data_IF_503560923925
#
_entry.id   IF_503560923925
#
_cell.length_a   1.000
_cell.length_b   1.000
_cell.length_c   1.000
_cell.angle_alpha   90.00
_cell.angle_beta   90.00
_cell.angle_gamma   90.00
#
_symmetry.space_group_name_H-M   'P 1'
#
loop_
_entity.id
_entity.type
_entity.pdbx_description
1 polymer ?
#
# COMPACT_ATOMS: atom_id res chain seq x y z
N UNK A 1 11.07 15.16 -30.17
CA UNK A 1 10.98 14.22 -31.00
C UNK A 1 11.37 13.22 -30.82
N UNK A 2 13.06 12.95 -30.99
CA UNK A 2 13.77 11.42 -30.22
C UNK A 2 13.19 10.58 -29.20
N UNK A 3 13.11 11.36 -28.43
CA UNK A 3 12.92 10.69 -27.02
C UNK A 3 11.10 10.01 -27.46
N UNK A 4 9.98 10.73 -27.59
CA UNK A 4 8.70 10.35 -27.58
C UNK A 4 9.18 8.56 -28.56
N UNK A 5 9.60 8.56 -29.33
CA UNK A 5 10.39 7.25 -30.29
C UNK A 5 10.94 6.66 -29.67
N UNK A 6 11.92 6.64 -28.84
CA UNK A 6 12.66 5.84 -28.15
C UNK A 6 11.47 5.19 -27.40
N UNK A 7 11.00 5.99 -26.22
CA UNK A 7 10.00 5.70 -25.30
C UNK A 7 8.86 4.99 -26.19
N UNK A 8 8.37 4.94 -27.35
CA UNK A 8 7.27 4.43 -27.59
C UNK A 8 8.28 2.57 -28.31
N UNK A 9 9.37 3.12 -28.79
CA UNK A 9 10.06 1.56 -29.37
C UNK A 9 10.01 0.57 -28.01
N UNK A 10 10.53 1.05 -27.28
CA UNK A 10 10.73 0.73 -26.12
C UNK A 10 9.47 0.19 -25.10
N UNK A 11 8.53 0.38 -25.15
CA UNK A 11 6.95 0.25 -24.44
C UNK A 11 6.45 -1.00 -25.79
N UNK A 12 6.69 -0.86 -27.04
CA UNK A 12 6.08 -2.05 -27.93
C UNK A 12 7.33 -3.11 -28.22
N UNK A 13 8.32 -2.59 -27.55
CA UNK A 13 9.06 -3.78 -27.38
C UNK A 13 8.88 -4.71 -25.70
N UNK A 14 8.37 -4.20 -24.56
CA UNK A 14 7.90 -4.80 -23.54
C UNK A 14 6.55 -5.12 -23.82
N UNK A 15 5.96 -4.51 -23.98
CA UNK A 15 4.75 -5.26 -24.65
C UNK A 15 4.60 -6.78 -25.60
N UNK A 16 5.11 -6.73 -26.65
CA UNK A 16 5.58 -7.96 -27.51
C UNK A 16 6.22 -9.19 -26.62
N UNK A 17 7.42 -8.83 -26.19
CA UNK A 17 7.99 -9.60 -24.93
C UNK A 17 6.69 -9.97 -23.56
N UNK A 18 6.17 -9.41 -23.14
CA UNK A 18 5.13 -9.74 -22.31
C UNK A 18 4.00 -11.08 -23.18
N UNK A 19 3.33 -10.48 -24.36
CA UNK A 19 2.64 -11.52 -25.15
C UNK A 19 2.76 -12.41 -25.30
N UNK A 20 4.70 -12.66 -25.88
CA UNK A 20 4.93 -14.02 -25.80
C UNK A 20 4.90 -14.98 -24.77
N UNK A 21 5.36 -14.40 -23.49
CA UNK A 21 5.17 -14.89 -22.32
C UNK A 21 4.46 -15.36 -22.14
N UNK A 22 3.04 -14.67 -22.31
CA UNK A 22 1.46 -14.80 -21.74
C UNK A 22 1.66 -16.22 -22.55
N UNK A 23 1.43 -15.97 -24.03
CA UNK A 23 1.57 -17.35 -24.75
C UNK A 23 2.25 -18.74 -24.47
N UNK A 24 3.21 -18.67 -23.81
CA UNK A 24 3.70 -19.88 -23.23
C UNK A 24 3.28 -20.23 -22.24
N UNK A 25 2.83 -19.43 -21.08
CA UNK A 25 1.68 -20.07 -20.41
C UNK A 25 0.35 -20.61 -20.10
N UNK A 26 0.15 -20.35 -21.65
CA UNK A 26 -1.46 -20.17 -21.93
C UNK A 26 -1.27 -21.76 -22.48
N UNK A 27 0.08 -22.10 -23.51
CA UNK A 27 0.00 -23.40 -23.87
C UNK A 27 0.68 -24.39 -22.76
N UNK A 28 1.07 -23.86 -21.73
CA UNK A 28 1.52 -24.61 -20.18
C UNK A 28 0.17 -24.91 -19.92
N UNK A 29 -1.05 -23.93 -19.61
CA UNK A 29 -2.52 -23.93 -19.34
C UNK A 29 -2.88 -24.96 -20.22
N UNK A 30 -2.79 -25.60 -21.45
CA UNK A 30 -3.30 -26.66 -22.11
C UNK A 30 -3.41 -27.57 -22.43
N UNK A 31 -2.28 -28.18 -21.38
CA UNK A 31 -1.89 -28.95 -20.88
C UNK A 31 -2.35 -29.60 -19.44
N UNK A 32 -1.82 -28.39 -18.86
CA UNK A 32 -2.05 -28.63 -17.32
C UNK A 32 -3.04 -27.69 -16.81
N UNK A 33 -4.15 -27.56 -16.88
CA UNK A 33 -5.01 -26.35 -16.64
C UNK A 33 -4.76 -25.97 -15.27
N UNK A 34 -4.49 -26.33 -13.98
CA UNK A 34 -4.28 -26.33 -12.99
C UNK A 34 -2.82 -26.02 -12.73
N UNK A 35 -1.60 -25.94 -13.44
CA UNK A 35 -0.69 -25.55 -13.03
C UNK A 35 -0.09 -24.00 -12.54
N UNK A 36 -0.13 -24.01 -11.37
CA UNK A 36 0.40 -23.18 -10.25
C UNK A 36 1.00 -22.09 -11.32
N UNK A 37 2.10 -22.17 -11.43
CA UNK A 37 3.02 -21.41 -12.36
C UNK A 37 2.63 -20.43 -13.45
N UNK A 38 2.19 -21.46 -14.54
CA UNK A 38 1.86 -20.94 -15.77
C UNK A 38 0.34 -20.35 -15.20
N UNK A 39 -0.13 -20.40 -14.22
CA UNK A 39 -1.50 -19.39 -13.92
C UNK A 39 -1.07 -18.22 -13.67
N UNK A 40 -0.14 -18.35 -12.26
CA UNK A 40 0.49 -16.73 -11.79
C UNK A 40 1.10 -16.42 -12.87
N UNK A 41 1.67 -16.67 -13.82
CA UNK A 41 2.83 -16.19 -14.75
C UNK A 41 1.87 -15.38 -16.11
N UNK A 42 0.84 -16.09 -16.35
CA UNK A 42 -0.32 -15.51 -17.24
C UNK A 42 -0.77 -14.52 -16.68
N UNK A 43 -1.20 -14.99 -14.95
CA UNK A 43 -1.85 -13.74 -14.54
C UNK A 43 -1.78 -12.76 -14.42
N UNK A 44 -0.21 -12.21 -14.17
CA UNK A 44 0.95 -10.79 -13.71
C UNK A 44 1.11 -10.54 -15.29
N UNK A 45 1.13 -11.31 -16.63
CA UNK A 45 1.36 -11.30 -18.17
C UNK A 45 0.38 -10.08 -18.49
N UNK A 46 -0.93 -11.06 -17.96
CA UNK A 46 -2.44 -10.02 -18.31
C UNK A 46 -2.37 -8.50 -17.37
N UNK A 47 -2.07 -8.61 -15.93
CA UNK A 47 -1.68 -7.08 -15.67
C UNK A 47 -1.02 -6.81 -16.06
N UNK A 48 -0.12 -6.67 -16.46
CA UNK A 48 0.77 -5.92 -17.08
C UNK A 48 0.46 -5.70 -18.48
N UNK A 49 -0.42 -6.72 -19.23
CA UNK A 49 -1.43 -5.86 -20.93
C UNK A 49 -2.57 -4.90 -20.34
N UNK A 50 -3.18 -4.90 -19.25
CA UNK A 50 -4.39 -4.21 -18.46
C UNK A 50 -5.28 -4.84 -18.96
N UNK A 51 -5.61 -6.26 -18.68
CA UNK A 51 -6.78 -7.72 -19.43
C UNK A 51 -6.87 -7.80 -17.88
N UNK A 52 -7.51 -6.83 -17.10
CA UNK A 52 -7.69 -7.48 -15.43
C UNK A 52 -8.38 -8.43 -15.64
N UNK A 53 -10.10 -8.59 -16.18
CA UNK A 53 -11.15 -9.30 -16.02
C UNK A 53 -10.33 -10.46 -16.43
N UNK A 54 -9.51 -10.97 -17.47
CA UNK A 54 -8.88 -12.53 -17.15
C UNK A 54 -8.05 -12.27 -16.40
N UNK A 55 -6.86 -11.24 -16.10
CA UNK A 55 -6.29 -11.76 -14.95
C UNK A 55 -7.06 -12.23 -13.09
N UNK A 56 -8.12 -11.83 -13.31
CA UNK A 56 -8.77 -11.58 -12.07
C UNK A 56 -9.21 -13.57 -12.38
N UNK A 57 -9.77 -13.88 -13.28
CA UNK A 57 -10.09 -15.49 -13.76
C UNK A 57 -9.23 -16.59 -13.49
N UNK A 58 -7.92 -15.91 -13.61
CA UNK A 58 -6.37 -17.14 -13.38
C UNK A 58 -6.21 -16.78 -11.66
N UNK A 59 -6.28 -15.80 -11.30
CA UNK A 59 -6.23 -15.62 -10.35
C UNK A 59 -6.93 -16.13 -9.29
N UNK A 60 -8.34 -16.16 -9.54
CA UNK A 60 -9.05 -16.54 -9.16
C UNK A 60 -9.22 -18.59 -9.22
N UNK A 61 -8.59 -18.87 -10.02
CA UNK A 61 -8.32 -20.37 -9.81
C UNK A 61 -7.06 -20.59 -9.31
N UNK A 62 -6.12 -19.82 -9.10
CA UNK A 62 -4.27 -19.81 -8.49
C UNK A 62 -4.73 -20.10 -6.88
N UNK A 63 -5.61 -18.88 -6.63
CA UNK A 63 -6.10 -18.64 -5.02
C UNK A 63 -6.77 -20.30 -4.87
N UNK A 64 -7.87 -21.12 -5.41
CA UNK A 64 -8.09 -22.19 -5.54
C UNK A 64 -7.25 -23.28 -5.49
N UNK A 65 -6.34 -23.36 -6.13
CA UNK A 65 -4.58 -24.34 -6.64
C UNK A 65 -3.98 -24.32 -5.22
N UNK A 66 -3.74 -22.83 -4.70
CA UNK A 66 -3.02 -22.78 -3.23
C UNK A 66 -3.72 -22.00 -2.53
N UNK A 67 -4.18 -21.86 -1.18
CA UNK A 67 -5.23 -21.45 -0.79
C UNK A 67 -4.26 -20.43 0.09
N UNK A 68 -3.30 -20.56 0.48
CA UNK A 68 -2.05 -19.94 1.27
C UNK A 68 -1.60 -19.09 0.79
N UNK A 69 -1.36 -19.01 -0.82
CA UNK A 69 -0.55 -17.63 -1.00
C UNK A 69 -0.76 -16.30 -0.92
N UNK A 70 -0.10 -15.66 -0.01
CA UNK A 70 -0.58 -14.33 0.00
C UNK A 70 -0.33 -13.75 -0.75
N UNK A 71 0.67 -13.28 -2.01
CA UNK A 71 0.72 -12.71 -2.78
C UNK A 71 0.16 -13.03 -4.05
N UNK A 72 -0.63 -14.49 -4.42
CA UNK A 72 -1.33 -14.22 -5.31
C UNK A 72 -2.88 -13.63 -4.44
N UNK A 73 -3.26 -13.49 -3.29
CA UNK A 73 -4.44 -12.66 -2.74
C UNK A 73 -4.13 -11.28 -2.64
N UNK A 74 -2.80 -10.59 -2.86
CA UNK A 74 -2.50 -9.77 -2.91
C UNK A 74 -2.56 -9.17 -4.52
N UNK A 75 -2.17 -9.50 -5.31
CA UNK A 75 -2.84 -9.06 -6.63
C UNK A 75 -3.88 -9.17 -7.19
N UNK A 76 -4.51 -10.08 -6.52
CA UNK A 76 -6.23 -10.51 -6.80
C UNK A 76 -7.26 -9.43 -6.52
N UNK A 77 -6.71 -8.63 -5.21
CA UNK A 77 -6.91 -7.50 -4.74
C UNK A 77 -6.86 -6.49 -5.70
N UNK A 78 -5.55 -6.19 -5.96
CA UNK A 78 -4.84 -4.97 -7.15
C UNK A 78 -5.88 -5.12 -8.05
N UNK A 79 -6.48 -6.17 -8.79
CA UNK A 79 -6.92 -6.39 -9.98
C UNK A 79 -8.62 -6.13 -9.99
N UNK A 80 -8.36 -6.73 -8.56
CA UNK A 80 -10.15 -6.64 -8.62
C UNK A 80 -10.63 -4.78 -8.48
N UNK A 81 -9.50 -4.18 -7.27
CA UNK A 81 -9.53 -2.49 -6.96
C UNK A 81 -10.03 -2.11 -8.60
N UNK A 82 -9.29 -2.75 -9.60
CA UNK A 82 -9.11 -1.96 -11.07
C UNK A 82 -10.55 -2.30 -11.69
N UNK A 83 -11.09 -3.00 -11.23
CA UNK A 83 -12.39 -3.60 -12.07
C UNK A 83 -13.14 -2.96 -11.51
N UNK A 84 -12.98 -2.56 -9.90
CA UNK A 84 -14.14 -1.28 -9.38
C UNK A 84 -14.73 -2.26 -8.24
N UNK A 85 -14.23 -3.41 -8.84
CA UNK A 85 -15.05 -4.62 -7.45
C UNK A 85 -14.25 -4.76 -6.14
N UNK A 86 -14.82 -3.22 -5.54
CA UNK A 86 -14.12 -2.55 -4.31
C UNK A 86 -14.18 -3.76 -3.10
N UNK A 87 -15.50 -4.43 -2.92
CA UNK A 87 -15.75 -5.67 -2.30
C UNK A 87 -15.01 -6.57 -2.41
N UNK A 88 -14.86 -7.11 -3.13
CA UNK A 88 -13.84 -8.45 -3.96
C UNK A 88 -12.60 -8.26 -3.48
N UNK A 89 -12.20 -7.04 -3.71
CA UNK A 89 -10.68 -6.50 -3.51
C UNK A 89 -10.25 -6.58 -2.06
N UNK A 90 -11.44 -5.81 -1.41
CA UNK A 90 -10.95 -5.66 0.27
C UNK A 90 -11.19 -7.49 0.90
N UNK A 91 -12.32 -8.24 -0.01
CA UNK A 91 -11.75 -9.50 0.44
C UNK A 91 -10.96 -10.12 0.14
N UNK A 92 -9.87 -10.06 -0.82
CA UNK A 92 -8.54 -10.75 -1.50
C UNK A 92 -7.59 -9.83 -0.29
N UNK A 93 -7.75 -8.78 -0.11
CA UNK A 93 -6.50 -8.08 0.81
C UNK A 93 -6.16 -8.77 2.30
N UNK A 94 -8.18 -9.06 2.68
CA UNK A 94 -7.72 -9.83 3.73
C UNK A 94 -7.37 -11.38 3.83
N UNK A 95 -7.56 -11.34 2.94
CA UNK A 95 -6.84 -12.99 2.88
C UNK A 95 -5.14 -12.98 2.54
N UNK A 96 -5.02 -12.18 2.06
CA UNK A 96 -3.52 -12.16 2.08
C UNK A 96 -3.24 -12.16 3.13
N UNK A 97 -3.79 -10.61 4.20
CA UNK A 97 -3.20 -10.54 5.03
C UNK A 97 -3.23 -11.74 6.48
N UNK A 98 -3.86 -12.15 6.05
CA UNK A 98 -4.70 -13.76 6.53
C UNK A 98 -3.54 -15.05 6.43
N UNK A 99 -2.97 -14.78 5.31
CA UNK A 99 -2.40 -15.52 4.78
C UNK A 99 -0.63 -15.52 5.06
N UNK A 100 -0.33 -14.27 5.71
CA UNK A 100 1.24 -13.79 5.81
C UNK A 100 1.27 -13.79 7.52
N UNK A 101 2.23 -14.39 7.78
CA UNK A 101 2.90 -14.03 9.58
C UNK A 101 3.17 -12.23 9.19
N UNK A 102 3.53 -11.66 8.58
CA UNK A 102 4.22 -10.45 8.39
C UNK A 102 3.29 -9.48 7.73
N UNK A 103 2.99 -8.38 8.18
CA UNK A 103 1.95 -7.28 8.22
C UNK A 103 2.60 -6.42 7.04
N UNK A 104 2.24 -6.25 5.50
CA UNK A 104 2.90 -5.94 4.62
C UNK A 104 1.78 -4.20 4.60
N UNK A 105 2.99 -3.18 4.50
CA UNK A 105 2.22 -2.08 4.24
C UNK A 105 1.32 -1.87 2.53
N UNK A 106 1.73 -2.77 1.68
CA UNK A 106 1.26 -2.34 0.55
C UNK A 106 -0.26 -2.85 0.58
N UNK A 107 -0.32 -4.33 1.06
CA UNK A 107 -1.50 -4.97 1.58
C UNK A 107 -2.80 -3.86 2.45
N UNK A 108 -1.85 -3.72 3.70
CA UNK A 108 -2.45 -2.49 4.52
C UNK A 108 -3.25 -1.57 3.56
N UNK A 109 -2.40 -0.37 2.78
CA UNK A 109 -2.92 0.46 2.36
C UNK A 109 -4.03 -0.13 0.87
N UNK A 110 -3.46 -0.58 0.30
CA UNK A 110 -4.58 -1.45 -0.45
C UNK A 110 -5.78 -1.93 0.01
N UNK A 111 -5.70 -2.60 1.08
CA UNK A 111 -7.47 -3.30 1.43
C UNK A 111 -8.01 -1.91 2.28
N UNK A 112 -7.05 -0.53 2.97
CA UNK A 112 -7.74 0.32 3.23
C UNK A 112 -8.61 1.66 1.95
N UNK A 113 -7.87 1.44 1.05
CA UNK A 113 -8.46 2.13 -0.23
C UNK A 113 -9.22 1.55 -0.81
N UNK A 114 -9.13 -0.02 -0.71
CA UNK A 114 -10.65 -0.83 -1.39
C UNK A 114 -11.38 -0.54 -0.23
N UNK A 115 -11.69 -0.23 1.15
CA UNK A 115 -13.00 0.24 1.95
C UNK A 115 -13.38 1.14 1.61
N UNK A 116 -12.91 2.22 1.49
CA UNK A 116 -12.74 3.76 1.53
C UNK A 116 -13.80 3.79 -0.18
N UNK A 117 -13.22 3.16 -1.46
CA UNK A 117 -13.88 3.03 -2.44
C UNK A 117 -15.27 2.57 -2.05
N UNK A 118 -15.69 1.60 -1.37
CA UNK A 118 -16.67 0.78 -1.25
C UNK A 118 -17.35 1.07 -0.27
N UNK A 119 -17.34 2.36 0.06
CA UNK A 119 -18.17 3.58 1.04
C UNK A 119 -18.17 2.24 2.52
N UNK A 120 -17.15 2.18 3.19
CA UNK A 120 -17.44 1.74 4.17
C UNK A 120 -15.64 1.54 4.89
N UNK A 121 -15.55 3.20 5.07
CA UNK A 121 -14.40 3.98 6.11
C UNK A 121 -14.55 3.32 7.18
N UNK A 122 -15.68 3.19 8.04
CA UNK A 122 -15.19 2.74 9.61
C UNK A 122 -14.79 1.52 9.47
N UNK A 123 -14.72 0.62 8.69
CA UNK A 123 -14.11 -1.01 8.20
C UNK A 123 -12.87 -0.46 8.11
N UNK A 124 -12.50 0.17 7.44
CA UNK A 124 -11.56 0.76 6.89
C UNK A 124 -10.16 1.24 7.78
N UNK A 125 -10.64 2.12 8.82
CA UNK A 125 -10.11 2.34 10.77
C UNK A 125 -10.20 1.26 11.30
N UNK A 126 -10.75 0.62 11.36
CA UNK A 126 -10.99 -0.84 12.56
C UNK A 126 -9.70 -1.51 12.03
N UNK A 127 -9.69 -2.10 10.34
CA UNK A 127 -8.25 -2.38 9.99
C UNK A 127 -7.22 -2.22 10.41
N UNK A 128 -6.86 -0.81 10.30
CA UNK A 128 -5.71 -0.02 10.46
C UNK A 128 -5.27 -0.04 12.32
N UNK A 129 -6.52 0.52 12.92
CA UNK A 129 -6.13 0.41 14.73
C UNK A 129 -6.11 -1.63 14.92
N UNK A 130 -6.18 -2.48 14.32
CA UNK A 130 -5.77 -3.88 14.48
C UNK A 130 -4.37 -3.64 14.25
N UNK A 131 -3.94 -2.95 13.14
CA UNK A 131 -2.64 -3.38 12.93
C UNK A 131 -1.87 -2.62 13.88
N UNK A 132 -2.13 -1.64 14.16
CA UNK A 132 -1.30 -0.64 15.12
C UNK A 132 -0.71 -1.44 16.20
N UNK A 133 -1.85 -1.44 16.73
CA UNK A 133 -2.31 -2.86 18.43
C UNK A 133 -1.07 -3.85 17.69
N UNK A 134 -1.85 -4.74 16.76
CA UNK A 134 -0.29 -5.97 16.69
C UNK A 134 0.69 -5.29 16.69
N UNK A 135 1.70 -4.38 16.06
CA UNK A 135 2.27 -3.63 16.24
C UNK A 135 2.91 -3.20 17.57
N UNK A 136 2.28 -2.91 18.15
CA UNK A 136 2.32 -2.26 19.49
C UNK A 136 2.83 -3.61 20.69
N UNK A 137 2.12 -4.76 20.12
CA UNK A 137 2.41 -5.97 20.86
C UNK A 137 3.56 -6.67 20.52
N UNK A 138 3.99 -6.69 19.48
CA UNK A 138 5.16 -7.40 18.92
C UNK A 138 6.51 -6.51 19.68
N UNK A 139 6.17 -5.16 19.40
CA UNK A 139 7.52 -4.21 20.28
C UNK A 139 7.41 -4.75 21.51
N UNK A 140 6.49 -4.93 22.18
CA UNK A 140 6.28 -5.00 23.30
C UNK A 140 6.63 -6.17 24.42
N UNK A 141 6.31 -7.09 23.43
CA UNK A 141 6.96 -8.50 23.60
C UNK A 141 8.70 -8.95 23.25
N UNK A 142 9.10 -8.06 22.60
CA UNK A 142 10.42 -8.42 21.93
C UNK A 142 11.60 -7.78 23.30
N UNK A 143 10.99 -7.10 24.88
CA UNK A 143 11.47 -7.17 25.69
C UNK A 143 13.37 -6.45 25.50
N UNK A 144 13.89 -5.22 26.23
CA UNK A 144 14.95 -4.55 25.91
C UNK A 144 16.06 -5.57 26.26
N UNK A 145 16.02 -6.51 27.02
CA UNK A 145 17.42 -7.32 27.43
C UNK A 145 18.34 -8.23 26.34
N UNK A 146 18.00 -7.26 25.27
CA UNK A 146 18.98 -7.80 24.21
C UNK A 146 20.13 -6.32 24.10
N UNK A 147 19.57 -5.15 24.69
CA UNK A 147 20.89 -4.01 24.09
C UNK A 147 22.02 -4.49 25.09
N UNK A 148 22.74 -5.27 24.89
CA UNK A 148 24.02 -5.91 25.63
C UNK A 148 24.59 -6.94 24.94
N UNK A 149 24.26 -7.63 24.11
CA UNK A 149 25.02 -9.07 23.13
C UNK A 149 24.11 -8.58 21.64
N UNK A 150 24.78 -7.85 20.72
CA UNK A 150 25.43 -7.58 19.67
C UNK A 150 25.61 -6.42 18.51
N UNK A 151 26.72 -6.05 19.19
CA UNK A 151 27.55 -4.77 17.46
C UNK A 151 27.12 -5.37 15.86
N UNK A 152 27.20 -6.82 15.87
CA UNK A 152 26.85 -7.57 14.53
C UNK A 152 25.23 -8.41 14.69
N UNK A 153 25.04 -7.91 13.65
CA UNK A 153 23.44 -8.76 13.47
C UNK A 153 22.29 -7.76 13.21
N UNK A 154 22.07 -6.80 12.10
CA UNK A 154 21.29 -6.27 11.91
C UNK A 154 20.38 -6.83 10.73
N UNK A 155 19.72 -7.87 11.57
CA UNK A 155 18.24 -8.20 10.53
C UNK A 155 17.76 -7.27 11.16
N UNK A 156 17.59 -6.70 9.75
CA UNK A 156 16.41 -5.50 9.63
C UNK A 156 15.41 -5.65 10.00
N UNK A 157 14.59 -5.54 10.90
CA UNK A 157 13.01 -6.39 11.32
C UNK A 157 12.20 -5.24 9.46
N UNK A 158 11.83 -6.26 8.82
CA UNK A 158 11.01 -6.39 7.56
C UNK A 158 9.80 -5.86 7.86
N UNK A 159 9.72 -4.89 9.56
CA UNK A 159 8.54 -4.41 10.29
C UNK A 159 7.80 -3.56 9.45
N UNK A 160 7.09 -3.40 9.00
CA UNK A 160 6.21 -2.12 8.61
C UNK A 160 6.54 -0.64 9.68
N UNK A 161 6.65 0.47 9.02
CA UNK A 161 7.34 1.58 9.74
C UNK A 161 5.58 2.35 10.20
N UNK A 162 5.87 1.94 11.40
CA UNK A 162 4.72 2.72 12.77
C UNK A 162 4.25 4.39 12.09
N UNK A 163 5.16 4.67 11.49
CA UNK A 163 4.72 6.28 11.23
C UNK A 163 3.78 5.97 9.73
N UNK A 164 3.96 5.23 8.82
CA UNK A 164 3.09 5.04 7.93
C UNK A 164 1.68 4.47 8.04
N UNK A 165 1.59 3.31 8.97
CA UNK A 165 0.63 3.09 9.47
C UNK A 165 -0.17 4.42 10.38
N UNK A 166 0.31 5.15 11.23
CA UNK A 166 -0.18 6.20 12.13
C UNK A 166 -0.68 7.32 10.46
N UNK A 167 0.24 7.89 9.36
CA UNK A 167 -0.04 8.30 8.40
C UNK A 167 -1.73 7.99 7.60
N UNK A 168 -1.76 6.81 7.23
CA UNK A 168 -2.90 5.74 6.85
C UNK A 168 -3.95 6.30 7.63
N UNK A 169 -3.44 5.64 9.01
CA UNK A 169 -5.09 6.05 10.06
C UNK A 169 -5.90 7.34 9.98
N UNK A 170 -4.82 8.46 9.85
CA UNK A 170 -5.51 10.16 9.98
C UNK A 170 -5.70 10.03 8.53
N UNK A 171 -5.38 9.61 7.21
CA UNK A 171 -5.82 9.83 6.30
C UNK A 171 -7.47 8.61 5.77
N UNK A 172 -7.44 8.01 6.82
CA UNK A 172 -8.76 7.22 6.53
C UNK A 172 -9.97 8.23 7.22
N UNK A 173 -9.48 8.47 9.24
CA UNK A 173 -10.54 8.98 9.30
C UNK A 173 -10.96 10.54 8.56
N UNK A 174 -10.05 11.11 8.25
CA UNK A 174 -10.04 12.20 6.80
C UNK A 174 -11.07 11.64 5.89
N UNK A 175 -11.06 10.71 4.97
CA UNK A 175 -11.61 10.28 3.70
C UNK A 175 -12.94 9.98 4.45
N UNK A 176 -13.04 9.24 6.00
CA UNK A 176 -14.24 9.53 6.77
C UNK A 176 -15.46 10.80 6.92
N UNK A 177 -14.40 12.10 7.26
CA UNK A 177 -15.09 12.65 7.77
C UNK A 177 -14.77 13.55 8.88
N UNK A 178 -14.42 12.48 9.85
CA UNK A 178 -13.96 12.49 11.03
C UNK A 178 -12.75 13.72 11.29
N UNK A 179 -12.66 14.70 10.79
CA UNK A 179 -11.31 15.72 10.67
C UNK A 179 -10.75 15.83 12.07
N UNK A 180 -11.79 15.58 13.36
CA UNK A 180 -11.23 16.05 14.70
C UNK A 180 -9.99 14.82 14.62
N UNK A 181 -10.31 13.30 14.86
CA UNK A 181 -9.98 12.52 14.55
C UNK A 181 -8.27 12.05 14.32
N UNK A 182 -8.51 12.68 12.80
CA UNK A 182 -7.37 12.96 11.91
C UNK A 182 -6.56 13.43 12.47
N UNK A 183 -6.51 14.71 12.94
CA UNK A 183 -5.91 15.54 13.28
C UNK A 183 -5.43 15.32 14.72
N UNK A 184 -6.16 14.62 15.74
CA UNK A 184 -5.64 13.67 16.66
C UNK A 184 -4.26 12.82 16.69
N UNK A 185 -4.59 11.68 16.01
CA UNK A 185 -4.02 11.15 15.19
C UNK A 185 -2.80 11.51 14.89
N UNK A 186 -2.65 12.38 13.88
CA UNK A 186 -1.13 13.39 13.29
C UNK A 186 -0.41 14.26 14.82
N UNK A 187 -1.52 15.06 15.24
CA UNK A 187 -0.61 15.21 16.79
C UNK A 187 0.19 14.36 17.92
N UNK A 188 -0.54 13.23 18.05
CA UNK A 188 0.22 11.73 18.88
C UNK A 188 1.43 11.73 18.07
N UNK A 189 1.16 11.38 16.24
CA UNK A 189 2.34 11.06 16.25
C UNK A 189 3.57 12.29 15.99
N UNK A 190 3.06 13.56 15.88
CA UNK A 190 3.82 14.98 15.74
C UNK A 190 4.85 14.70 17.18
N UNK A 191 3.42 14.20 18.57
CA UNK A 191 4.49 14.21 19.73
C UNK A 191 5.61 13.40 19.95
N UNK A 192 5.38 11.71 19.26
CA UNK A 192 6.20 10.93 19.50
C UNK A 192 7.11 11.08 18.69
N UNK A 193 6.95 11.41 17.25
CA UNK A 193 8.39 11.67 16.55
C UNK A 193 8.75 13.16 15.88
N UNK A 194 8.90 14.30 16.70
CA UNK A 194 8.90 15.68 16.75
C UNK A 194 9.90 16.00 15.39
N UNK A 195 10.69 15.13 15.07
CA UNK A 195 11.94 15.23 14.05
C UNK A 195 11.15 14.74 12.52
N UNK A 196 10.02 14.08 12.35
CA UNK A 196 9.87 13.44 11.35
C UNK A 196 8.57 14.40 10.55
N UNK A 197 8.95 14.95 9.58
CA UNK A 197 8.30 15.54 8.77
C UNK A 197 6.68 15.68 7.90
N UNK A 198 6.37 14.09 7.97
CA UNK A 198 5.36 13.85 7.42
C UNK A 198 4.33 13.66 8.27
N UNK A 199 4.35 13.68 9.18
CA UNK A 199 3.66 14.09 10.48
C UNK A 199 2.57 15.76 10.03
N UNK A 200 3.37 16.34 10.13
CA UNK A 200 3.25 17.95 9.86
C UNK A 200 2.97 18.13 8.55
N UNK A 201 3.47 17.49 7.67
CA UNK A 201 3.40 17.75 6.33
C UNK A 201 1.48 17.31 5.45
N UNK A 202 1.18 15.89 6.29
CA UNK A 202 -0.21 14.90 6.62
C UNK A 202 -1.41 16.33 7.09
N UNK A 203 -0.62 16.31 8.84
CA UNK A 203 -2.00 17.41 8.92
C UNK A 203 -1.93 18.94 8.44
N UNK A 204 -1.14 19.44 7.86
CA UNK A 204 -1.09 20.75 7.38
C UNK A 204 -1.66 20.70 6.21
N UNK A 205 -1.81 19.45 4.89
CA UNK A 205 -2.68 18.75 3.56
C UNK A 205 -4.39 18.78 4.41
N UNK A 206 -4.89 17.81 5.33
CA UNK A 206 -5.89 17.75 6.26
C UNK A 206 -6.16 19.73 6.34
N UNK A 207 -5.59 20.49 7.09
CA UNK A 207 -6.11 21.42 7.44
C UNK A 207 -6.60 22.27 6.77
N UNK A 208 -5.65 22.26 5.27
CA UNK A 208 -6.01 23.35 4.47
C UNK A 208 -7.10 22.41 3.67
N UNK A 209 -7.21 21.52 3.17
CA UNK A 209 -8.34 20.81 2.63
C UNK A 209 -9.90 21.34 3.40
N UNK A 210 -9.54 21.49 5.13
CA UNK A 210 -10.50 22.03 5.68
C UNK A 210 -10.79 23.81 6.00
N UNK A 211 -10.18 24.27 4.63
CA UNK A 211 -9.98 25.84 5.34
C UNK A 211 -9.31 26.60 6.61
N UNK A 212 -8.58 25.34 7.03
CA UNK A 212 -7.82 26.04 8.44
C UNK A 212 -6.37 27.04 7.76
N UNK A 213 -6.38 27.34 6.65
CA UNK A 213 -5.16 27.83 6.03
C UNK A 213 -3.75 28.22 6.84
N UNK A 214 -4.13 29.02 7.81
CA UNK A 214 -3.16 29.48 8.67
C UNK A 214 -2.52 28.64 9.73
N UNK A 215 -3.24 27.79 10.02
CA UNK A 215 -2.73 26.46 10.57
C UNK A 215 -2.31 25.23 9.95
N UNK A 216 -2.42 25.30 8.47
CA UNK A 216 -1.51 24.25 7.50
C UNK A 216 -0.48 24.98 7.08
N UNK A 217 -0.50 26.43 7.14
CA UNK A 217 0.39 27.20 6.76
C UNK A 217 2.01 26.41 7.80
N UNK A 218 1.61 26.92 8.85
CA UNK A 218 2.46 26.62 10.31
C UNK A 218 3.24 24.95 9.83
N UNK A 219 2.11 23.66 10.14
CA UNK A 219 2.51 22.87 9.68
C UNK A 219 3.19 22.57 8.63
N UNK A 220 3.34 23.37 7.29
CA UNK A 220 4.02 23.34 6.27
C UNK A 220 5.32 24.07 5.96
N UNK A 221 5.88 25.00 7.59
CA UNK A 221 6.79 25.40 7.63
C UNK A 221 7.26 24.16 8.20
N UNK A 222 7.17 23.78 9.61
CA UNK A 222 7.29 23.02 10.44
C UNK A 222 7.95 21.88 9.30
N UNK A 223 7.20 21.28 8.32
CA UNK A 223 7.47 19.97 7.71
C UNK A 223 8.65 20.23 6.49
N UNK A 224 8.83 21.10 6.05
CA UNK A 224 9.91 21.66 5.46
C UNK A 224 11.15 21.94 6.38
N UNK A 225 11.23 22.20 7.11
CA UNK A 225 12.09 22.70 8.29
C UNK A 225 12.80 21.04 8.32
N UNK A 226 11.89 20.23 8.96
CA UNK A 226 12.69 18.65 9.17
C UNK A 226 12.93 18.15 8.29
N UNK A 227 12.16 18.23 6.68
CA UNK A 227 12.24 17.50 5.53
C UNK A 227 13.87 17.37 5.41
N UNK A 228 14.60 15.96 4.59
CA UNK A 228 15.71 15.97 4.23
C UNK A 228 15.21 16.86 2.84
N UNK A 229 16.47 17.10 1.81
CA UNK A 229 16.41 18.16 1.02
C UNK A 229 15.61 17.39 -0.32
N UNK A 230 15.98 15.95 -0.39
CA UNK A 230 15.01 15.15 -1.54
C UNK A 230 13.32 15.55 -1.36
N UNK A 231 12.73 15.64 0.36
CA UNK A 231 11.45 15.81 -0.19
C UNK A 231 11.14 17.39 0.21
N UNK A 232 12.08 18.16 0.17
CA UNK A 232 11.47 19.91 0.35
C UNK A 232 10.44 20.36 -0.60
N UNK A 233 10.77 19.52 -1.88
CA UNK A 233 9.94 20.12 -3.13
C UNK A 233 9.03 19.16 -3.09
N UNK A 234 8.56 18.43 -1.98
CA UNK A 234 6.91 17.54 -1.90
C UNK A 234 6.63 18.25 -1.23
N UNK A 235 7.03 18.74 0.20
CA UNK A 235 6.50 20.01 0.81
C UNK A 235 5.67 20.97 0.47
N UNK A 236 6.60 21.51 -1.21
CA UNK A 236 6.03 22.92 -1.32
C UNK A 236 5.38 22.47 -2.67
N UNK A 237 4.93 21.57 -3.23
CA UNK A 237 3.75 20.77 -3.89
C UNK A 237 2.47 20.81 -3.24
N UNK A 238 2.66 20.02 -1.93
CA UNK A 238 1.49 20.37 -0.49
C UNK A 238 1.17 21.59 -0.19
N UNK A 239 2.06 22.87 -0.19
CA UNK A 239 2.01 23.81 0.25
C UNK A 239 1.11 25.00 -0.39
N UNK A 240 1.62 24.41 -1.97
CA UNK A 240 0.99 25.69 -3.08
C UNK A 240 -0.12 24.59 -3.78
N UNK A 241 -0.81 23.48 -3.23
CA UNK A 241 -2.16 23.30 -4.30
C UNK A 241 -3.34 23.48 -2.85
#
# INVERSE_FOLDING_TARGET
>A
MKALWLTNSFQRRKEQTIRRALEGYEETLTKSPNDPTALEGAAVSLVELGEYQKASDLLEKLVKVIPDKAEAYRLLGEVKFELKDYDGSSSSYRNSLSSSDSIDFDVLRGLTNSLVAAKKPDQAVEVILSCRRKLSEKRQTRQPDLEAANENGAQESRDIDPIQVDLLLGKAYSDWGHISDAVTVYDNLIAEHPEDFRGYLAKGAILKQNGKAGDAERMFIQAKFFAPEAAKALVDIYAQR
#
